data_IF_082568345620
#
_entry.id   IF_082568345620
#
_cell.length_a   1.000
_cell.length_b   1.000
_cell.length_c   1.000
_cell.angle_alpha   90.00
_cell.angle_beta   90.00
_cell.angle_gamma   90.00
#
_symmetry.space_group_name_H-M   'P 1'
#
loop_
_entity.id
_entity.type
_entity.pdbx_description
1 polymer ?
#
# COMPACT_ATOMS: atom_id res chain seq x y z
N UNK A 1 22.91 -19.55 1.81
CA UNK A 1 24.07 -18.38 2.98
C UNK A 1 24.97 -19.24 2.24
N UNK A 2 25.78 -18.26 2.57
CA UNK A 2 27.14 -17.94 1.41
C UNK A 2 28.30 -18.14 2.66
N UNK A 3 29.38 -18.74 2.40
CA UNK A 3 30.53 -18.24 2.54
C UNK A 3 31.59 -16.82 3.13
N UNK A 4 32.28 -16.52 3.47
CA UNK A 4 33.10 -15.26 4.44
C UNK A 4 33.69 -14.68 2.72
N UNK A 5 34.22 -15.50 2.03
CA UNK A 5 35.12 -15.09 0.65
C UNK A 5 33.97 -14.77 -0.14
N UNK A 6 32.53 -15.06 -0.66
CA UNK A 6 32.04 -14.74 -1.06
C UNK A 6 31.31 -13.56 -0.70
N UNK A 7 31.19 -12.99 0.18
CA UNK A 7 30.89 -11.67 0.45
C UNK A 7 30.77 -10.16 -0.41
N UNK A 8 32.24 -10.74 -0.87
CA UNK A 8 32.69 -9.47 -1.25
C UNK A 8 32.10 -9.69 -3.01
N UNK A 9 31.28 -10.71 -3.47
CA UNK A 9 30.71 -10.78 -5.07
C UNK A 9 29.93 -10.23 -4.62
N UNK A 10 29.09 -9.76 -3.60
CA UNK A 10 27.77 -8.96 -3.21
C UNK A 10 27.67 -7.57 -2.57
N UNK A 11 29.01 -7.18 -1.97
CA UNK A 11 29.33 -6.15 -1.40
C UNK A 11 30.56 -6.24 -0.94
N UNK A 12 31.73 -5.67 -1.82
CA UNK A 12 33.45 -5.56 -1.53
C UNK A 12 33.58 -4.80 -0.61
N UNK A 13 33.08 -4.06 0.38
CA UNK A 13 33.39 -3.18 1.71
C UNK A 13 32.98 -4.03 2.54
N UNK A 14 32.01 -5.33 2.83
CA UNK A 14 31.90 -5.91 3.88
C UNK A 14 32.72 -7.05 4.23
N UNK A 15 32.64 -7.56 5.50
CA UNK A 15 33.45 -8.56 6.02
C UNK A 15 32.70 -9.35 7.06
N UNK A 16 33.08 -10.77 6.88
CA UNK A 16 32.01 -11.43 7.85
C UNK A 16 32.52 -12.86 7.72
N UNK A 17 31.69 -13.98 8.68
CA UNK A 17 32.17 -15.31 8.56
C UNK A 17 31.18 -16.18 7.68
N UNK A 18 30.01 -15.99 7.74
CA UNK A 18 29.80 -16.50 6.54
C UNK A 18 28.32 -15.43 6.67
N UNK A 19 27.10 -15.60 5.89
CA UNK A 19 26.20 -14.52 5.33
C UNK A 19 24.59 -15.36 5.04
N UNK A 20 23.79 -14.96 5.32
CA UNK A 20 22.58 -15.58 4.88
C UNK A 20 22.18 -14.22 3.63
N UNK A 21 22.34 -15.29 2.19
CA UNK A 21 22.10 -14.51 0.95
C UNK A 21 20.54 -14.52 0.37
N UNK A 22 19.78 -13.62 0.18
CA UNK A 22 18.08 -13.71 0.05
C UNK A 22 18.04 -12.90 -1.57
N UNK A 23 18.26 -13.49 -2.56
CA UNK A 23 18.47 -12.77 -3.64
C UNK A 23 17.05 -12.09 -4.12
N UNK A 24 15.96 -12.08 -3.25
CA UNK A 24 14.41 -11.94 -4.02
C UNK A 24 14.29 -10.08 -2.62
N UNK A 25 15.22 -10.07 -1.77
CA UNK A 25 14.56 -9.41 -1.00
C UNK A 25 15.38 -7.83 -1.51
N UNK A 26 14.56 -6.95 -1.42
CA UNK A 26 15.11 -5.85 -2.05
C UNK A 26 13.95 -4.97 -1.29
N UNK A 27 14.67 -3.25 -1.18
CA UNK A 27 14.11 -2.09 -1.67
C UNK A 27 12.97 -1.39 -2.55
N UNK A 28 11.92 -1.05 -2.01
CA UNK A 28 10.88 -0.52 -3.38
C UNK A 28 10.36 0.71 -3.01
N UNK A 29 9.50 1.23 -3.38
CA UNK A 29 9.13 2.60 -3.71
C UNK A 29 7.72 2.76 -2.90
N UNK A 30 7.47 2.69 -1.42
CA UNK A 30 6.00 2.30 -1.03
C UNK A 30 4.92 3.31 -1.82
N UNK A 31 5.57 4.47 -2.05
CA UNK A 31 4.30 5.15 -2.65
C UNK A 31 4.00 4.84 -4.00
N UNK A 32 5.16 4.50 -4.95
CA UNK A 32 4.83 3.77 -6.13
C UNK A 32 3.44 2.42 -6.16
N UNK A 33 3.98 1.76 -5.16
CA UNK A 33 3.01 0.44 -4.82
C UNK A 33 1.50 1.01 -4.64
N UNK A 34 1.65 2.20 -3.55
CA UNK A 34 0.07 2.69 -2.78
C UNK A 34 -0.43 2.78 -4.27
N UNK A 35 0.18 3.74 -5.45
CA UNK A 35 -0.27 4.09 -6.29
C UNK A 35 -0.98 2.82 -7.29
N UNK A 36 -0.31 1.93 -7.43
CA UNK A 36 -0.13 0.76 -8.27
C UNK A 36 -1.49 0.35 -7.99
N UNK A 37 -1.64 0.01 -6.41
CA UNK A 37 -2.98 -0.37 -5.74
C UNK A 37 -3.96 0.62 -5.99
N UNK A 38 -3.81 1.66 -6.03
CA UNK A 38 -4.98 2.27 -6.02
C UNK A 38 -5.58 2.83 -8.10
N UNK A 39 -4.94 2.69 -8.48
CA UNK A 39 -5.04 2.53 -10.29
C UNK A 39 -5.55 1.19 -10.47
N UNK A 40 -4.78 -0.09 -9.38
CA UNK A 40 -5.98 -1.40 -9.60
C UNK A 40 -7.15 -1.13 -9.53
N UNK A 41 -7.40 -0.67 -7.95
CA UNK A 41 -8.78 -0.21 -8.21
C UNK A 41 -9.95 0.28 -8.52
N UNK A 42 -9.30 1.54 -9.07
CA UNK A 42 -9.82 2.73 -9.71
C UNK A 42 -10.34 2.16 -11.19
N UNK A 43 -9.31 0.81 -11.94
CA UNK A 43 -9.91 0.45 -13.18
C UNK A 43 -11.19 -0.95 -12.54
N UNK A 44 -11.28 -1.02 -11.74
CA UNK A 44 -12.52 -2.22 -10.81
C UNK A 44 -13.72 -1.81 -10.64
N UNK A 45 -13.72 0.06 -11.25
CA UNK A 45 -14.68 0.76 -10.87
C UNK A 45 -15.22 1.94 -9.55
N UNK A 46 -13.47 1.41 -8.33
CA UNK A 46 -13.83 2.39 -7.46
C UNK A 46 -13.25 3.51 -7.41
N UNK A 47 -13.65 4.59 -6.43
CA UNK A 47 -12.76 5.55 -6.48
C UNK A 47 -12.06 6.08 -5.44
N UNK A 48 -10.87 6.72 -5.24
CA UNK A 48 -10.04 6.95 -4.75
C UNK A 48 -10.25 8.15 -4.14
N UNK A 49 -10.43 8.37 -2.63
CA UNK A 49 -10.50 9.78 -2.49
C UNK A 49 -9.58 10.59 -1.69
N UNK A 50 -8.42 11.17 -1.94
CA UNK A 50 -7.32 12.40 -1.23
C UNK A 50 -7.64 13.08 -0.57
N UNK A 51 -7.08 13.50 0.07
CA UNK A 51 -7.48 14.97 1.12
C UNK A 51 -9.31 15.15 1.71
N UNK A 52 -8.97 13.59 2.07
CA UNK A 52 -10.95 13.58 2.09
C UNK A 52 -10.48 13.55 3.99
N UNK A 53 -10.79 14.49 4.63
CA UNK A 53 -10.99 14.22 6.17
C UNK A 53 -12.28 13.36 6.61
N UNK A 54 -12.45 12.18 6.54
CA UNK A 54 -13.45 11.46 7.42
C UNK A 54 -13.84 12.40 8.94
N UNK A 55 -15.06 13.23 8.89
CA UNK A 55 -15.80 13.87 10.48
C UNK A 55 -16.40 12.96 10.79
N UNK A 56 -17.35 12.16 10.23
CA UNK A 56 -18.26 11.23 10.62
C UNK A 56 -18.91 9.96 9.69
N UNK A 57 -19.81 9.04 10.16
CA UNK A 57 -19.91 8.08 9.83
C UNK A 57 -21.18 7.52 10.27
N UNK A 58 -22.54 7.51 9.28
CA UNK A 58 -23.42 7.40 9.58
C UNK A 58 -24.17 6.37 8.82
N UNK A 59 -25.33 6.15 9.22
CA UNK A 59 -26.23 4.83 8.69
C UNK A 59 -27.46 6.18 7.97
N UNK A 60 -27.29 5.54 6.47
CA UNK A 60 -28.10 5.75 5.60
C UNK A 60 -29.69 5.27 5.25
N UNK A 61 -30.54 5.85 5.55
CA UNK A 61 -32.06 5.65 4.79
C UNK A 61 -32.10 4.50 3.60
N UNK A 62 -30.98 4.56 2.42
CA UNK A 62 -31.32 4.32 1.62
C UNK A 62 -30.36 2.52 1.47
N UNK A 63 -31.46 1.23 1.66
CA UNK A 63 -31.24 -0.09 1.98
C UNK A 63 -29.99 -0.47 0.71
N UNK A 64 -29.72 0.17 -0.41
CA UNK A 64 -29.12 -0.34 -1.57
C UNK A 64 -27.37 1.02 -1.10
N UNK A 65 -27.20 1.62 -0.21
CA UNK A 65 -26.37 2.47 0.23
C UNK A 65 -26.20 2.75 1.98
N UNK A 66 -25.97 2.06 2.21
CA UNK A 66 -26.61 1.85 4.12
C UNK A 66 -25.56 2.72 4.94
N UNK A 67 -24.50 3.46 4.32
CA UNK A 67 -23.52 3.80 4.73
C UNK A 67 -23.18 5.30 4.23
N UNK A 68 -22.98 6.09 4.86
CA UNK A 68 -22.80 7.90 5.09
C UNK A 68 -21.67 8.26 5.58
N UNK A 69 -20.44 8.36 4.77
CA UNK A 69 -19.41 9.21 5.29
C UNK A 69 -19.07 10.58 5.09
N UNK A 70 -19.23 11.50 5.96
CA UNK A 70 -19.09 12.71 5.96
C UNK A 70 -17.84 13.21 5.49
N UNK A 71 -17.90 14.28 5.08
CA UNK A 71 -15.97 15.54 5.15
C UNK A 71 -16.96 16.52 4.26
N UNK A 72 -15.36 17.65 4.93
CA UNK A 72 -15.58 18.92 4.44
C UNK A 72 -15.58 19.15 2.93
N UNK A 73 -15.11 18.13 2.29
CA UNK A 73 -15.06 17.86 0.84
C UNK A 73 -16.82 17.01 -0.05
N UNK A 74 -17.52 17.27 0.88
CA UNK A 74 -18.94 16.24 0.57
C UNK A 74 -19.18 15.08 1.27
N UNK A 75 -20.38 14.42 1.09
CA UNK A 75 -20.76 13.07 1.32
C UNK A 75 -20.73 11.98 0.36
N UNK A 76 -20.23 10.87 1.02
CA UNK A 76 -19.97 10.06 -0.11
C UNK A 76 -21.25 8.96 0.55
N UNK A 77 -22.22 8.36 -0.05
CA UNK A 77 -22.96 6.88 0.46
C UNK A 77 -22.32 5.85 0.23
N UNK A 78 -22.18 5.05 0.22
CA UNK A 78 -21.65 3.75 -0.07
C UNK A 78 -22.45 2.40 -0.29
N UNK A 79 -22.20 1.20 -0.85
CA UNK A 79 -22.76 0.14 -0.90
C UNK A 79 -21.78 -0.81 -1.11
N UNK A 80 -22.67 -2.02 -0.46
CA UNK A 80 -21.82 -2.99 -0.24
C UNK A 80 -21.39 -3.86 -1.81
#
# INVERSE_FOLDING_TARGET
MIDGSQIKEYEPYCKGLKALWSPHTGVVDWGEVAKAFAADFEKKGGTVYINYAVKNITESADPMLPITIHSDKGNVSLAF
#
